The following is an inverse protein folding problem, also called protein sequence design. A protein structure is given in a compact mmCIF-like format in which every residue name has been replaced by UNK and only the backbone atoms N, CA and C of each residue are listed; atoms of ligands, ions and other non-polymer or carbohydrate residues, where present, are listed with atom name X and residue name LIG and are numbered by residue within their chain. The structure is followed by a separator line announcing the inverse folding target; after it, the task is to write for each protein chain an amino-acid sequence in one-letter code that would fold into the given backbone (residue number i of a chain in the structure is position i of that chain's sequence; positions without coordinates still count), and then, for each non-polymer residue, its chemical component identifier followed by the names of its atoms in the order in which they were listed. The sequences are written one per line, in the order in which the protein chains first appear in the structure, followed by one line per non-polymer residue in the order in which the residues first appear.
data_IF_764440330847
#
_entry.id   IF_764440330847
#
_cell.length_a   1.000
_cell.length_b   1.000
_cell.length_c   1.000
_cell.angle_alpha   90.00
_cell.angle_beta   90.00
_cell.angle_gamma   90.00
#
_symmetry.space_group_name_H-M   'P 1'
#
loop_
_entity.id
_entity.type
_entity.pdbx_description
1 polymer ?
#
# COMPACT_ATOMS: atom_id res chain seq x y z
N UNK A 1 26.09 11.39 19.23
CA UNK A 1 24.82 10.54 19.68
C UNK A 1 23.79 11.78 20.32
N UNK A 2 24.10 12.80 20.81
CA UNK A 2 23.30 13.94 21.14
C UNK A 2 22.33 14.41 19.58
N UNK A 3 22.65 14.40 18.56
CA UNK A 3 22.25 14.87 17.46
C UNK A 3 20.74 13.72 16.86
N UNK A 4 21.49 12.39 16.97
CA UNK A 4 20.24 10.78 16.87
C UNK A 4 18.85 11.07 17.83
N UNK A 5 19.27 11.05 18.95
CA UNK A 5 18.31 11.44 20.03
C UNK A 5 17.50 12.82 19.74
N UNK A 6 17.54 13.86 19.27
CA UNK A 6 17.29 14.76 19.27
C UNK A 6 16.10 14.79 17.69
N UNK A 7 16.59 13.60 16.75
CA UNK A 7 15.88 13.10 15.70
C UNK A 7 14.80 12.10 15.76
N UNK A 8 15.49 11.58 17.08
CA UNK A 8 13.97 10.46 17.62
C UNK A 8 12.96 11.19 18.42
N UNK A 9 13.33 12.15 18.88
CA UNK A 9 12.38 12.82 19.74
C UNK A 9 11.85 13.52 18.75
N UNK A 10 11.88 14.50 17.67
CA UNK A 10 11.24 15.01 17.04
C UNK A 10 10.09 14.48 16.10
N UNK A 11 10.67 13.24 16.22
CA UNK A 11 9.45 12.40 15.56
C UNK A 11 8.26 11.57 16.28
N UNK A 12 8.89 11.11 17.05
CA UNK A 12 7.75 11.54 18.26
C UNK A 12 6.74 12.67 18.87
N UNK A 13 7.14 14.07 18.47
CA UNK A 13 6.24 15.05 18.96
C UNK A 13 5.83 15.64 17.37
N UNK A 14 6.34 15.23 16.45
CA UNK A 14 5.71 14.96 15.34
C UNK A 14 4.12 14.43 14.87
N UNK A 15 4.08 13.34 15.28
CA UNK A 15 3.32 12.20 15.67
C UNK A 15 2.25 12.77 17.07
N UNK A 16 2.80 13.29 18.11
CA UNK A 16 2.10 13.81 19.00
C UNK A 16 1.40 15.13 18.48
N UNK A 17 1.79 15.92 18.52
CA UNK A 17 1.02 17.45 18.18
C UNK A 17 0.05 17.30 16.81
N UNK A 18 0.22 17.04 15.83
CA UNK A 18 -0.45 16.22 15.09
C UNK A 18 -2.27 16.10 15.54
N UNK A 19 -2.02 15.42 16.56
CA UNK A 19 -3.40 14.84 17.48
C UNK A 19 -4.32 15.83 17.68
N UNK A 20 -3.72 16.66 18.06
CA UNK A 20 -4.81 17.60 19.50
C UNK A 20 -5.27 19.21 18.47
N UNK A 21 -4.74 19.31 17.26
CA UNK A 21 -5.57 20.49 16.47
C UNK A 21 -6.85 20.02 15.55
N UNK A 22 -7.86 19.43 16.01
CA UNK A 22 -9.24 19.50 15.23
C UNK A 22 -10.18 20.36 15.95
N UNK A 23 -10.90 20.69 15.14
CA UNK A 23 -12.20 22.44 15.55
C UNK A 23 -13.09 21.16 16.50
N UNK A 24 -13.73 21.55 17.50
CA UNK A 24 -14.25 21.28 18.78
C UNK A 24 -15.35 21.44 17.93
N UNK A 25 -16.31 20.08 17.21
CA UNK A 25 -18.01 20.24 17.08
C UNK A 25 -18.36 18.98 15.97
N UNK A 26 -18.30 17.76 16.76
CA UNK A 26 -19.61 16.75 16.19
C UNK A 26 -19.42 15.81 16.33
N UNK A 27 -20.50 15.03 17.60
CA UNK A 27 -21.14 13.73 18.19
C UNK A 27 -19.45 12.63 17.82
N UNK A 28 -19.20 12.23 19.33
CA UNK A 28 -18.81 10.99 19.75
C UNK A 28 -18.68 9.96 18.65
N UNK A 29 -19.58 9.71 17.39
CA UNK A 29 -19.80 8.94 17.05
C UNK A 29 -18.99 8.92 15.62
N UNK A 30 -18.63 10.11 15.34
CA UNK A 30 -17.44 10.15 14.13
C UNK A 30 -15.72 9.86 14.06
N UNK A 31 -15.24 9.72 16.06
CA UNK A 31 -14.16 9.87 16.28
C UNK A 31 -13.14 8.76 16.02
N UNK A 32 -13.72 7.73 15.37
CA UNK A 32 -13.29 6.17 15.16
C UNK A 32 -12.81 5.95 14.02
N UNK A 33 -12.75 6.82 12.55
CA UNK A 33 -12.23 5.72 11.40
C UNK A 33 -11.70 6.76 10.62
N UNK A 34 -10.89 7.78 11.24
CA UNK A 34 -10.06 8.43 10.07
C UNK A 34 -8.81 8.55 10.38
N UNK A 35 -7.95 7.41 10.23
CA UNK A 35 -6.29 7.46 10.80
C UNK A 35 -5.70 7.49 9.64
N UNK A 36 -5.94 7.53 7.98
CA UNK A 36 -5.58 8.10 6.74
C UNK A 36 -5.42 9.08 6.89
N UNK A 37 -6.30 10.48 7.61
CA UNK A 37 -6.73 11.46 6.72
C UNK A 37 -5.94 12.39 7.64
N UNK A 38 -4.60 12.00 7.43
CA UNK A 38 -3.34 13.14 8.04
C UNK A 38 -2.65 14.10 6.88
N UNK A 39 -2.23 14.80 7.45
CA UNK A 39 -1.79 15.87 6.49
C UNK A 39 -1.15 15.61 5.18
N UNK A 40 -0.34 14.73 5.56
CA UNK A 40 0.66 14.31 4.59
C UNK A 40 0.08 13.23 3.44
N UNK A 41 -1.18 12.77 3.67
CA UNK A 41 -2.15 12.32 2.92
C UNK A 41 -2.75 13.50 2.17
N UNK A 42 -3.57 14.63 2.87
CA UNK A 42 -3.91 15.75 2.09
C UNK A 42 -2.96 15.90 0.92
N UNK A 43 -1.73 16.35 1.37
CA UNK A 43 -0.56 16.60 0.71
C UNK A 43 -0.03 16.25 -1.11
N UNK A 44 -0.44 14.68 -0.56
CA UNK A 44 0.39 13.82 -1.31
C UNK A 44 -1.54 13.62 -2.28
N UNK A 45 -2.64 13.63 -2.23
CA UNK A 45 -3.58 12.97 -2.91
C UNK A 45 -3.88 14.46 -3.46
N UNK A 46 -3.32 16.05 -3.06
CA UNK A 46 -3.71 17.44 -3.96
C UNK A 46 -2.61 17.51 -5.37
N UNK A 47 -1.65 16.96 -4.78
CA UNK A 47 -0.05 17.15 -5.83
C UNK A 47 -0.20 16.07 -6.59
N UNK A 48 -0.80 14.41 -6.42
CA UNK A 48 -1.84 13.80 -7.58
C UNK A 48 -2.27 14.15 -8.28
N UNK A 49 -3.69 14.93 -7.41
CA UNK A 49 -4.99 15.55 -8.68
C UNK A 49 -4.32 16.98 -9.49
N UNK A 50 -3.71 17.60 -9.26
CA UNK A 50 -2.80 18.49 -10.07
C UNK A 50 -2.18 17.85 -11.16
N UNK A 51 -1.46 16.64 -11.46
CA UNK A 51 -0.75 16.13 -12.54
C UNK A 51 -1.53 15.60 -13.70
N UNK A 52 -1.10 15.82 -14.63
CA UNK A 52 -1.23 15.69 -15.61
C UNK A 52 -0.82 14.62 -16.32
N UNK A 53 -1.88 13.02 -16.90
CA UNK A 53 -1.57 11.83 -16.98
C UNK A 53 -1.53 11.90 -18.25
N UNK A 54 -0.66 10.79 -18.99
CA UNK A 54 -0.42 10.43 -20.23
C UNK A 54 -1.03 9.20 -19.97
N UNK A 55 -1.25 8.37 -21.29
CA UNK A 55 -1.84 6.77 -20.95
C UNK A 55 -0.57 6.16 -21.13
N UNK A 56 -0.58 4.89 -20.58
CA UNK A 56 0.07 3.68 -21.08
C UNK A 56 1.08 3.99 -19.66
N UNK A 57 1.02 4.46 -18.60
CA UNK A 57 1.26 4.44 -17.31
C UNK A 57 1.41 3.08 -16.54
N UNK A 58 2.76 2.70 -15.70
CA UNK A 58 2.27 1.75 -14.50
C UNK A 58 2.04 2.47 -13.07
N UNK A 59 0.74 1.91 -12.67
CA UNK A 59 0.74 2.62 -11.30
C UNK A 59 1.51 2.01 -10.19
N UNK A 60 1.63 2.07 -8.93
CA UNK A 60 2.01 1.59 -7.72
C UNK A 60 1.22 1.73 -6.92
N UNK A 61 0.16 1.59 -6.40
CA UNK A 61 -0.75 2.00 -5.23
C UNK A 61 -0.79 1.64 -4.28
N UNK A 62 -0.63 2.66 -2.79
CA UNK A 62 -0.40 1.97 -1.91
C UNK A 62 -0.29 2.55 -0.86
N UNK A 63 0.21 2.06 -0.12
CA UNK A 63 0.61 2.79 1.38
C UNK A 63 2.39 3.17 1.53
N UNK A 64 2.23 2.92 3.12
CA UNK A 64 3.94 3.56 3.23
C UNK A 64 5.14 2.16 2.70
N UNK A 65 4.75 1.33 2.31
CA UNK A 65 5.66 0.09 1.90
C UNK A 65 5.79 0.58 0.17
N UNK A 66 4.89 0.66 -0.60
CA UNK A 66 4.81 1.57 -1.69
C UNK A 66 5.40 2.96 -1.40
N UNK A 67 5.32 3.82 -1.05
CA UNK A 67 5.73 5.27 -0.73
C UNK A 67 7.22 5.18 -0.81
N UNK A 68 7.90 4.57 -0.10
CA UNK A 68 9.06 4.43 0.31
C UNK A 68 10.10 4.23 -1.02
N UNK A 69 9.74 3.58 -1.62
CA UNK A 69 10.29 3.15 -3.28
C UNK A 69 10.62 3.54 -3.84
N UNK A 70 11.25 4.15 -4.74
CA UNK A 70 11.93 4.43 -5.97
C UNK A 70 11.34 3.68 -7.31
N UNK A 71 10.24 3.36 -7.62
CA UNK A 71 9.86 2.39 -8.28
C UNK A 71 10.37 1.99 -10.17
N UNK A 72 10.40 3.87 -10.64
CA UNK A 72 10.90 4.03 -11.41
C UNK A 72 12.42 3.97 -11.79
N UNK A 73 13.25 4.05 -11.02
CA UNK A 73 14.55 3.51 -10.68
C UNK A 73 14.95 1.99 -10.65
N UNK A 74 14.03 1.92 -9.98
CA UNK A 74 14.34 0.27 -9.59
C UNK A 74 14.04 -1.27 -10.53
N UNK A 75 13.09 -0.17 -11.54
CA UNK A 75 12.39 -1.11 -12.81
C UNK A 75 13.14 -0.77 -14.32
N UNK A 76 13.87 0.74 -13.79
CA UNK A 76 14.63 1.44 -15.25
C UNK A 76 13.64 2.02 -16.38
N UNK A 77 12.41 2.06 -15.77
CA UNK A 77 11.08 2.81 -16.55
C UNK A 77 10.68 4.18 -16.24
N UNK A 78 10.21 4.96 -16.80
CA UNK A 78 10.17 6.36 -16.42
C UNK A 78 8.84 6.75 -16.63
N UNK A 79 8.21 5.74 -16.77
CA UNK A 79 6.66 5.73 -17.33
C UNK A 79 5.79 4.62 -16.14
N UNK A 80 6.57 5.01 -15.02
CA UNK A 80 6.17 4.15 -13.45
C UNK A 80 5.66 5.63 -12.41
N UNK A 81 4.73 5.29 -12.70
CA UNK A 81 4.30 5.76 -11.20
C UNK A 81 4.16 5.49 -9.51
N UNK A 82 4.78 6.38 -8.88
CA UNK A 82 4.17 6.19 -7.62
C UNK A 82 3.10 6.46 -7.18
N UNK A 83 2.37 5.94 -6.36
CA UNK A 83 0.87 6.47 -5.77
C UNK A 83 0.84 5.79 -4.25
N UNK A 84 2.00 5.74 -4.06
CA UNK A 84 2.17 5.33 -2.51
C UNK A 84 1.88 6.68 -1.84
N UNK A 85 1.11 6.56 -0.15
CA UNK A 85 0.84 7.21 0.50
C UNK A 85 1.28 6.49 2.18
N UNK A 86 2.30 7.04 2.78
CA UNK A 86 2.47 6.64 4.08
C UNK A 86 1.08 6.66 4.68
N UNK A 87 0.77 5.67 5.86
CA UNK A 87 -0.38 5.58 6.49
C UNK A 87 -1.30 5.52 5.77
N UNK A 88 -1.90 4.92 4.23
CA UNK A 88 -2.85 5.04 4.06
C UNK A 88 -3.04 3.78 3.90
N UNK A 89 -4.85 3.62 3.77
CA UNK A 89 -5.83 2.86 4.46
C UNK A 89 -6.63 2.03 3.23
N UNK A 90 -7.52 0.86 3.30
CA UNK A 90 -8.35 0.76 1.86
C UNK A 90 -9.32 2.05 1.56
N UNK A 91 -9.53 2.55 2.55
CA UNK A 91 -10.85 3.61 2.57
C UNK A 91 -9.97 4.83 1.99
N UNK A 92 -9.26 5.20 2.04
CA UNK A 92 -7.95 6.21 1.78
C UNK A 92 -8.03 6.19 0.19
N UNK A 93 -7.34 4.62 0.08
CA UNK A 93 -7.54 4.73 -1.59
C UNK A 93 -8.97 4.77 -2.45
N UNK A 94 -10.10 4.90 -1.93
CA UNK A 94 -11.09 4.72 -2.28
C UNK A 94 -11.65 5.77 -2.19
N UNK A 95 -10.89 7.14 -1.57
CA UNK A 95 -11.18 8.51 -1.40
C UNK A 95 -10.67 9.77 -3.00
N UNK A 96 -8.96 8.06 -2.92
CA UNK A 96 -8.32 9.07 -4.17
C UNK A 96 -8.26 8.23 -5.17
N UNK A 97 -9.30 7.24 -5.48
CA UNK A 97 -9.10 6.32 -6.87
C UNK A 97 -9.55 7.19 -8.21
N UNK A 98 -10.18 8.12 -7.79
CA UNK A 98 -10.46 8.64 -9.21
C UNK A 98 -9.56 9.33 -9.92
N UNK A 99 -8.17 9.92 -9.72
CA UNK A 99 -6.53 9.99 -9.84
C UNK A 99 -6.43 8.79 -10.85
N UNK A 100 -6.57 7.89 -10.22
CA UNK A 100 -5.72 6.21 -10.90
C UNK A 100 -6.61 5.93 -12.15
N UNK A 101 -7.69 6.29 -12.21
CA UNK A 101 -8.34 5.64 -13.46
C UNK A 101 -8.69 6.79 -14.10
N UNK A 102 -8.35 7.99 -14.21
CA UNK A 102 -8.25 9.28 -14.84
C UNK A 102 -7.05 9.42 -15.58
N UNK A 103 -5.94 8.29 -15.23
CA UNK A 103 -4.74 8.07 -15.29
C UNK A 103 -4.48 7.30 -16.83
N UNK A 104 -5.78 5.97 -16.93
CA UNK A 104 -5.34 5.27 -17.69
C UNK A 104 -4.68 4.36 -17.75
N UNK A 105 -4.36 3.69 -17.05
CA UNK A 105 -2.92 2.88 -16.60
C UNK A 105 -2.86 2.12 -17.57
N UNK A 106 -1.89 1.43 -18.16
CA UNK A 106 -1.71 -0.40 -18.09
C UNK A 106 -1.51 -1.14 -17.31
N UNK A 107 -0.83 -0.65 -16.35
CA UNK A 107 -1.10 -1.17 -15.05
C UNK A 107 -1.21 -0.81 -13.96
N UNK A 108 -1.95 -1.59 -13.11
CA UNK A 108 -2.01 -1.23 -11.61
C UNK A 108 -1.41 -2.34 -10.53
N UNK A 109 -0.33 -1.85 -10.02
CA UNK A 109 -0.12 -2.91 -9.01
C UNK A 109 -0.76 -2.50 -7.54
N UNK A 110 -1.49 -3.34 -6.82
CA UNK A 110 -2.06 -2.56 -5.63
C UNK A 110 -1.56 -3.49 -4.32
N UNK A 111 -1.00 -2.81 -3.30
CA UNK A 111 -0.61 -3.41 -2.37
C UNK A 111 -1.31 -1.90 -0.76
N UNK A 112 -2.01 -2.93 -0.43
CA UNK A 112 -3.01 -2.07 0.64
C UNK A 112 -3.81 -3.07 1.88
N UNK A 113 -3.73 -1.81 2.80
CA UNK A 113 -4.31 -2.80 4.14
C UNK A 113 -4.08 -2.79 5.39
N UNK A 114 -2.44 -2.76 5.32
CA UNK A 114 -1.79 -2.99 6.66
C UNK A 114 -2.10 -2.14 7.67
N UNK A 115 -2.16 -0.91 7.54
CA UNK A 115 -2.67 0.14 8.36
C UNK A 115 -4.57 0.23 8.99
N UNK A 116 -5.22 -0.78 8.13
CA UNK A 116 -6.78 -0.93 8.17
C UNK A 116 -6.38 -1.94 9.09
N UNK A 117 -5.65 -2.88 9.46
CA UNK A 117 -5.05 -4.01 10.44
C UNK A 117 -4.81 -3.68 11.98
N UNK A 118 -3.75 -2.90 11.64
CA UNK A 118 -3.09 -1.67 12.87
C UNK A 118 -3.98 -0.81 13.10
N UNK A 119 -5.26 -0.49 12.54
CA UNK A 119 -6.53 0.59 12.78
C UNK A 119 -7.19 -0.39 13.56
N UNK A 120 -7.61 -1.77 13.94
CA UNK A 120 -8.25 -2.49 13.77
C UNK A 120 -9.79 -3.10 13.18
N UNK A 121 -9.54 -2.51 12.30
CA UNK A 121 -10.42 -2.95 11.43
C UNK A 121 -10.73 -4.31 10.60
N UNK A 122 -12.03 -4.60 11.16
CA UNK A 122 -12.17 -6.12 10.80
C UNK A 122 -12.25 -6.37 9.70
N UNK A 123 -11.29 -7.80 9.06
CA UNK A 123 -11.50 -8.24 7.67
C UNK A 123 -12.40 -8.29 6.70
N UNK A 124 -13.69 -8.30 7.10
CA UNK A 124 -14.59 -8.26 6.14
C UNK A 124 -14.69 -6.78 5.59
N UNK A 125 -14.35 -5.93 6.45
CA UNK A 125 -14.15 -4.25 6.17
C UNK A 125 -13.05 -3.95 4.93
N UNK A 126 -12.31 -4.49 5.60
CA UNK A 126 -11.04 -4.64 4.44
C UNK A 126 -11.88 -5.20 2.80
N UNK A 127 -11.91 -6.51 3.36
CA UNK A 127 -12.44 -7.31 1.99
C UNK A 127 -13.30 -6.33 0.62
N UNK A 128 -14.41 -5.70 1.64
CA UNK A 128 -15.23 -4.63 1.39
C UNK A 128 -14.91 -3.79 0.37
N UNK A 129 -13.84 -3.31 1.37
CA UNK A 129 -13.41 -1.69 0.40
C UNK A 129 -12.66 -2.41 -0.71
N UNK A 130 -11.71 -3.24 -0.90
CA UNK A 130 -10.82 -4.01 -1.90
C UNK A 130 -12.15 -4.86 -3.20
N UNK A 131 -12.89 -5.21 -2.52
CA UNK A 131 -13.93 -5.57 -3.54
C UNK A 131 -14.73 -4.56 -4.59
N UNK A 132 -14.80 -3.15 -3.52
CA UNK A 132 -14.82 -1.33 -4.20
C UNK A 132 -14.01 -1.07 -5.06
N UNK A 133 -12.89 -1.18 -4.73
CA UNK A 133 -11.50 -0.86 -5.43
C UNK A 133 -11.45 -1.93 -6.75
N UNK A 134 -11.96 -2.36 -6.80
CA UNK A 134 -11.75 -3.95 -8.02
C UNK A 134 -12.76 -3.20 -8.78
N UNK A 135 -13.89 -3.25 -8.38
CA UNK A 135 -15.39 -3.18 -8.88
C UNK A 135 -15.03 -1.31 -9.95
N UNK A 136 -14.40 -0.52 -9.09
CA UNK A 136 -13.93 0.75 -10.17
C UNK A 136 -13.30 0.85 -10.96
N UNK A 137 -12.11 -0.06 -10.77
CA UNK A 137 -11.36 -0.11 -11.74
C UNK A 137 -11.80 -1.05 -13.36
N UNK A 138 -12.20 -2.18 -12.24
CA UNK A 138 -13.12 -2.91 -13.67
C UNK A 138 -13.77 -2.14 -14.50
N UNK A 139 -15.06 -1.48 -13.99
CA UNK A 139 -16.27 -0.19 -14.79
C UNK A 139 -15.24 0.55 -15.43
N UNK A 140 -14.40 1.34 -14.86
CA UNK A 140 -14.07 2.91 -14.93
C UNK A 140 -12.49 2.94 -15.72
N UNK A 141 -11.85 2.20 -15.79
CA UNK A 141 -10.68 1.26 -16.56
C UNK A 141 -10.45 -0.14 -16.90
N UNK A 142 -11.00 -0.51 -17.43
CA UNK A 142 -11.97 -1.93 -18.28
C UNK A 142 -10.35 -2.44 -18.55
N UNK A 143 -9.45 -2.05 -19.38
CA UNK A 143 -8.37 -2.16 -20.36
C UNK A 143 -7.22 -2.44 -19.47
N UNK A 144 -7.40 -1.52 -18.34
CA UNK A 144 -5.90 -1.67 -17.06
C UNK A 144 -5.63 -3.10 -16.52
N UNK A 145 -4.25 -3.35 -16.69
CA UNK A 145 -4.02 -4.84 -16.11
C UNK A 145 -3.86 -4.64 -14.34
N UNK A 146 -4.48 -5.22 -14.00
CA UNK A 146 -4.39 -5.14 -12.29
C UNK A 146 -4.03 -6.20 -11.60
N UNK A 147 -2.66 -6.19 -10.89
CA UNK A 147 -2.03 -7.13 -10.27
C UNK A 147 -2.17 -6.44 -8.87
N UNK A 148 -3.22 -7.68 -7.99
CA UNK A 148 -3.13 -7.55 -6.65
C UNK A 148 -2.07 -8.41 -5.36
N UNK A 149 -1.74 -7.43 -4.61
CA UNK A 149 -0.44 -7.85 -3.98
C UNK A 149 -0.96 -8.48 -2.51
N UNK A 150 0.13 -10.03 -2.51
CA UNK A 150 -0.30 -9.96 -1.00
C UNK A 150 0.40 -9.32 -0.11
N UNK A 151 -0.43 -8.90 1.32
CA UNK A 151 0.30 -8.30 1.74
C UNK A 151 1.43 -8.97 2.61
N UNK A 152 2.46 -8.48 3.16
CA UNK A 152 3.48 -9.32 3.69
C UNK A 152 3.72 -9.09 5.26
N UNK A 153 4.37 -10.40 5.70
CA UNK A 153 4.38 -10.91 6.90
C UNK A 153 4.90 -9.70 7.71
N UNK A 154 4.72 -9.77 9.20
CA UNK A 154 5.39 -8.66 9.96
C UNK A 154 6.55 -9.85 10.93
N UNK A 155 7.37 -8.61 11.78
CA UNK A 155 7.72 -8.93 12.80
C UNK A 155 7.65 -8.99 14.25
N UNK A 156 6.59 -9.33 14.59
CA UNK A 156 5.83 -8.72 16.00
C UNK A 156 6.64 -8.73 16.95
N UNK A 157 8.10 -9.01 16.92
CA UNK A 157 8.98 -8.56 18.08
C UNK A 157 9.55 -7.62 17.86
N UNK A 158 9.70 -6.90 16.80
CA UNK A 158 10.18 -5.48 16.36
C UNK A 158 9.22 -4.62 16.07
N UNK A 159 7.89 -4.78 16.01
CA UNK A 159 6.97 -3.80 15.28
C UNK A 159 6.01 -2.96 16.16
N UNK A 160 6.10 -3.73 17.37
CA UNK A 160 5.53 -3.31 18.27
C UNK A 160 3.67 -2.63 17.95
N UNK A 161 3.52 -2.93 16.95
CA UNK A 161 2.12 -2.77 16.38
C UNK A 161 1.22 -4.46 16.90
N UNK A 162 -0.24 -4.40 16.95
CA UNK A 162 -0.92 -5.42 17.49
C UNK A 162 -1.10 -5.86 16.03
N UNK A 163 -0.05 -6.52 15.16
CA UNK A 163 -0.21 -7.25 14.30
C UNK A 163 -0.30 -9.09 14.11
N UNK A 164 -0.99 -9.40 13.67
CA UNK A 164 -0.71 -11.17 13.69
C UNK A 164 -0.40 -11.33 12.32
N UNK A 165 0.23 -12.42 11.64
CA UNK A 165 0.57 -13.39 10.95
C UNK A 165 -0.49 -14.04 10.36
N UNK A 166 -1.31 -14.74 10.83
CA UNK A 166 -1.93 -15.42 10.65
C UNK A 166 -3.56 -15.05 10.19
N UNK A 167 -3.87 -13.74 10.50
CA UNK A 167 -4.50 -12.73 10.40
C UNK A 167 -4.30 -12.33 8.47
N UNK A 168 -2.91 -11.94 9.06
CA UNK A 168 -2.49 -11.65 7.39
C UNK A 168 -2.80 -12.61 6.45
N UNK A 169 -2.43 -14.00 6.75
CA UNK A 169 -2.40 -15.05 5.77
C UNK A 169 -4.18 -15.02 5.20
N UNK A 170 -4.80 -14.90 6.40
CA UNK A 170 -6.25 -14.96 6.22
C UNK A 170 -6.58 -13.81 4.72
N UNK A 171 -6.27 -12.97 5.27
CA UNK A 171 -6.85 -12.02 4.49
C UNK A 171 -6.23 -11.63 2.52
N UNK A 172 -5.01 -12.50 3.08
CA UNK A 172 -4.12 -12.96 1.60
C UNK A 172 -4.87 -13.66 1.11
N UNK A 173 -5.14 -14.79 1.68
CA UNK A 173 -6.28 -15.88 0.97
C UNK A 173 -7.45 -14.90 0.41
N UNK A 174 -8.42 -14.09 1.18
CA UNK A 174 -9.71 -13.52 0.41
C UNK A 174 -9.15 -12.61 -0.47
N UNK A 175 -7.99 -11.82 -0.54
CA UNK A 175 -7.51 -11.50 -1.73
C UNK A 175 -7.14 -11.80 -2.86
N UNK A 176 -6.65 -13.20 -2.90
CA UNK A 176 -6.79 -14.41 -3.63
C UNK A 176 -7.60 -14.71 -4.43
N UNK A 177 -8.55 -14.86 -3.63
CA UNK A 177 -10.31 -15.28 -4.61
C UNK A 177 -10.69 -14.35 -4.79
N UNK A 178 -10.58 -12.62 -4.19
CA UNK A 178 -10.88 -11.64 -5.02
C UNK A 178 -10.64 -11.37 -6.09
N UNK A 179 -9.10 -11.54 -6.35
CA UNK A 179 -8.07 -11.51 -7.48
C UNK A 179 -8.86 -12.24 -8.94
N UNK A 180 -9.01 -13.67 -8.39
CA UNK A 180 -9.75 -14.38 -9.33
C UNK A 180 -11.21 -14.46 -9.47
N UNK A 181 -12.13 -13.85 -8.79
CA UNK A 181 -13.48 -13.34 -9.09
C UNK A 181 -13.20 -12.62 -9.87
N UNK A 182 -12.46 -11.34 -10.02
CA UNK A 182 -12.64 -9.81 -11.16
C UNK A 182 -11.57 -10.47 -12.60
N UNK A 183 -11.16 -11.69 -12.28
CA UNK A 183 -9.82 -11.77 -13.52
C UNK A 183 -8.68 -11.11 -13.78
N UNK A 184 -8.91 -10.94 -12.13
CA UNK A 184 -7.30 -10.34 -12.20
C UNK A 184 -5.88 -10.84 -11.50
N UNK A 185 -4.85 -11.18 -11.77
CA UNK A 185 -3.41 -11.60 -11.18
C UNK A 185 -3.18 -10.65 -9.79
N UNK A 186 -3.33 -12.35 -9.08
CA UNK A 186 -2.50 -11.76 -7.60
C UNK A 186 -0.74 -12.18 -8.07
N UNK A 187 -0.45 -11.65 -7.26
CA UNK A 187 0.88 -11.86 -6.83
C UNK A 187 1.20 -11.90 -5.32
N UNK A 188 1.84 -13.19 -5.36
CA UNK A 188 2.10 -13.62 -3.76
C UNK A 188 3.53 -13.33 -3.48
N UNK A 189 3.72 -12.62 -2.78
CA UNK A 189 5.38 -12.40 -2.18
C UNK A 189 4.92 -12.48 -1.03
N UNK A 190 4.17 -12.46 -0.10
CA UNK A 190 4.50 -13.40 1.35
C UNK A 190 5.44 -14.51 2.05
N UNK A 191 5.57 -15.50 1.15
CA UNK A 191 6.64 -16.58 1.03
C UNK A 191 7.79 -16.32 0.82
N UNK A 192 7.98 -15.08 0.08
CA UNK A 192 9.24 -14.61 -0.36
C UNK A 192 10.31 -13.55 1.00
N UNK A 193 9.40 -13.46 1.81
CA UNK A 193 9.70 -12.37 2.57
C UNK A 193 10.08 -13.17 4.36
N UNK A 194 8.72 -13.92 4.34
CA UNK A 194 8.62 -14.56 5.97
C UNK A 194 10.26 -15.93 6.29
N UNK A 195 10.30 -15.75 7.26
CA UNK A 195 11.24 -16.72 7.70
C UNK A 195 10.59 -17.10 9.00
N UNK A 196 10.96 -17.88 9.68
CA UNK A 196 9.75 -19.11 11.10
C UNK A 196 8.35 -18.19 11.38
N UNK A 197 7.62 -17.97 10.29
CA UNK A 197 6.68 -17.12 10.50
C UNK A 197 6.57 -15.81 10.64
N UNK A 198 7.78 -14.74 10.80
CA UNK A 198 7.76 -13.43 10.45
C UNK A 198 8.46 -13.10 9.59
N UNK A 199 8.32 -11.72 9.37
CA UNK A 199 9.02 -11.05 8.75
C UNK A 199 10.51 -11.25 8.81
N UNK A 200 11.32 -11.75 7.68
CA UNK A 200 13.02 -11.89 8.28
C UNK A 200 13.33 -10.54 8.85
N UNK A 201 13.82 -10.99 9.53
CA UNK A 201 15.03 -9.78 10.48
C UNK A 201 15.81 -9.24 9.42
N UNK A 202 15.97 -10.06 8.54
CA UNK A 202 17.60 -8.85 7.52
C UNK A 202 16.54 -8.35 6.52
N UNK A 203 15.70 -8.41 6.27
CA UNK A 203 14.43 -7.66 5.03
C UNK A 203 14.00 -6.24 6.08
N UNK A 204 14.21 -6.01 6.81
CA UNK A 204 13.71 -4.90 7.77
C UNK A 204 14.55 -4.19 8.61
N UNK A 205 14.00 -3.45 9.12
CA UNK A 205 14.71 -2.35 10.26
C UNK A 205 13.77 -2.59 11.74
N UNK A 206 12.52 -2.23 11.75
CA UNK A 206 11.02 -2.25 12.15
C UNK A 206 10.32 -3.12 12.42
N UNK A 207 10.49 -4.04 11.19
CA UNK A 207 9.73 -5.17 11.93
C UNK A 207 8.25 -5.28 10.74
N UNK A 208 8.16 -3.86 10.16
CA UNK A 208 7.07 -3.64 8.92
C UNK A 208 7.44 -3.21 8.02
N UNK A 209 8.32 -2.24 7.96
CA UNK A 209 8.84 -1.79 6.18
C UNK A 209 9.76 -2.68 6.25
N UNK A 210 10.53 -2.54 4.63
CA UNK A 210 11.15 -3.19 4.11
C UNK A 210 12.97 -2.32 4.06
N UNK A 211 13.59 -3.22 3.84
CA UNK A 211 14.80 -2.58 3.84
C UNK A 211 14.98 -2.84 2.49
N UNK A 212 16.62 -2.49 1.61
CA UNK A 212 16.98 -2.77 0.05
C UNK A 212 16.88 -4.02 -0.18
N UNK A 213 17.06 -4.84 1.14
CA UNK A 213 17.45 -6.38 0.77
C UNK A 213 15.80 -6.72 0.28
N UNK A 214 15.13 -6.43 1.11
CA UNK A 214 13.65 -6.87 1.45
C UNK A 214 12.84 -6.39 -0.06
N UNK A 215 13.03 -5.04 -0.44
CA UNK A 215 12.88 -4.25 -1.40
C UNK A 215 13.24 -5.19 -2.72
N UNK A 216 14.59 -5.49 -2.60
CA UNK A 216 15.23 -6.72 -3.99
C UNK A 216 14.81 -7.15 -4.21
N UNK A 217 13.61 -8.14 -3.41
CA UNK A 217 12.95 -9.58 -3.44
C UNK A 217 11.73 -8.81 -4.17
N UNK A 218 11.23 -8.17 -3.56
CA UNK A 218 9.69 -7.85 -4.18
C UNK A 218 9.94 -7.25 -5.67
N UNK A 219 11.19 -6.18 -6.16
CA UNK A 219 11.19 -6.01 -7.16
C UNK A 219 11.19 -7.42 -8.11
N UNK A 220 12.37 -8.26 -7.90
CA UNK A 220 12.60 -9.51 -8.54
C UNK A 220 11.12 -10.09 -8.86
N UNK A 221 10.15 -9.96 -7.75
CA UNK A 221 8.78 -10.68 -8.42
C UNK A 221 8.13 -9.86 -9.06
N UNK A 222 8.13 -8.64 -9.10
CA UNK A 222 7.36 -7.55 -10.11
C UNK A 222 7.61 -7.78 -11.20
N UNK A 223 8.89 -7.84 -11.44
CA UNK A 223 9.74 -8.27 -12.84
C UNK A 223 9.80 -9.39 -13.57
N UNK A 224 9.44 -10.86 -12.64
CA UNK A 224 8.70 -11.95 -12.98
C UNK A 224 7.45 -12.02 -14.17
N UNK A 225 6.39 -10.63 -13.49
CA UNK A 225 5.30 -10.29 -14.23
C UNK A 225 5.16 -9.28 -14.75
N UNK A 226 6.31 -8.63 -14.95
CA UNK A 226 6.62 -7.44 -15.71
C UNK A 226 6.86 -7.54 -17.78
N UNK A 227 7.89 -8.96 -17.43
CA UNK A 227 8.86 -8.98 -18.55
C UNK A 227 7.54 -9.95 -19.45
N UNK A 228 6.58 -10.60 -18.84
CA UNK A 228 5.71 -12.17 -19.23
C UNK A 228 4.86 -11.63 -20.36
N UNK A 229 4.60 -10.47 -20.32
CA UNK A 229 3.53 -9.57 -21.34
C UNK A 229 4.48 -9.01 -22.32
N UNK A 230 5.35 -8.72 -22.62
CA UNK A 230 6.14 -8.67 -23.88
C UNK A 230 6.65 -9.59 -24.70
N UNK A 231 6.70 -10.69 -24.19
CA UNK A 231 7.03 -11.53 -25.29
C UNK A 231 5.22 -12.62 -25.85
N UNK A 232 4.75 -12.09 -25.45
CA UNK A 232 2.67 -12.36 -25.70
C UNK A 232 2.71 -11.34 -26.86
N UNK A 233 3.49 -10.16 -27.23
CA UNK A 233 2.79 -9.47 -27.77
C UNK A 233 3.77 -9.70 -29.53
N UNK A 234 4.43 -9.98 -29.24
CA UNK A 234 5.28 -10.82 -30.84
C UNK A 234 5.33 -11.81 -31.11
#
# INVERSE_FOLDING_TARGET
LAILLALAENQTDFLRTNANEMPENDSESKKKNITYYTKYYQTKKSIYDSYTHKDSETIFLGDSLTDYYEWGEALSDHEVLNRGIAGDTTTGVLNRIDEVVKAKPDRVYLLIGINDMIAGQPINKIETNYKQILDILKTRSPNTKVYVQSLFPVNTALTGHPLNNATIRDLNKRLEDLSNLYDYQYIDIYPELVEFGQLNKDFTFDGLHLNGEGYRIWTRKILSTYNTNEEAEK
#
